data_IF_331331337896
#
_entry.id   IF_331331337896
#
_cell.length_a   1.000
_cell.length_b   1.000
_cell.length_c   1.000
_cell.angle_alpha   90.00
_cell.angle_beta   90.00
_cell.angle_gamma   90.00
#
_symmetry.space_group_name_H-M   'P 1'
#
loop_
_entity.id
_entity.type
_entity.pdbx_description
1 polymer ?
#
# COMPACT_ATOMS: atom_id res chain seq x y z
N UNK A 1 -53.04 -63.89 33.08
CA UNK A 1 -53.11 -64.10 31.80
C UNK A 1 -52.58 -62.31 31.62
N UNK A 2 -53.13 -61.36 32.60
CA UNK A 2 -53.07 -59.86 32.77
C UNK A 2 -51.39 -59.34 33.12
N UNK A 3 -50.76 -60.21 33.83
CA UNK A 3 -49.61 -60.01 34.24
C UNK A 3 -48.12 -59.86 33.35
N UNK A 4 -48.47 -60.91 31.93
CA UNK A 4 -47.31 -60.91 30.97
C UNK A 4 -47.64 -59.60 30.05
N UNK A 5 -48.74 -58.93 29.55
CA UNK A 5 -48.88 -58.05 28.39
C UNK A 5 -48.09 -56.86 29.13
N UNK A 6 -48.17 -56.18 30.49
CA UNK A 6 -47.82 -55.30 30.97
C UNK A 6 -46.22 -55.27 30.97
N UNK A 7 -45.69 -56.58 31.23
CA UNK A 7 -44.12 -56.92 31.12
C UNK A 7 -43.57 -56.41 29.63
N UNK A 8 -44.14 -56.74 28.80
CA UNK A 8 -43.62 -57.11 27.59
C UNK A 8 -43.97 -55.62 26.73
N UNK A 9 -44.94 -55.15 27.00
CA UNK A 9 -45.16 -53.25 26.99
C UNK A 9 -44.22 -52.17 27.37
N UNK A 10 -43.69 -52.64 28.63
CA UNK A 10 -42.54 -51.59 29.99
C UNK A 10 -41.59 -52.24 28.61
N UNK A 11 -41.14 -52.84 28.49
CA UNK A 11 -40.16 -53.76 27.79
C UNK A 11 -39.32 -53.00 26.12
N UNK A 12 -40.76 -53.05 25.34
CA UNK A 12 -40.61 -52.32 24.29
C UNK A 12 -40.53 -50.92 23.99
N UNK A 13 -41.34 -50.04 25.77
CA UNK A 13 -41.08 -48.57 25.50
C UNK A 13 -39.64 -48.21 26.08
N UNK A 14 -38.86 -49.47 27.21
CA UNK A 14 -37.47 -48.93 27.54
C UNK A 14 -36.44 -49.17 26.20
N UNK A 15 -37.16 -50.07 25.49
CA UNK A 15 -36.07 -49.90 24.08
C UNK A 15 -36.03 -48.83 23.05
N UNK A 16 -36.95 -48.39 22.94
CA UNK A 16 -37.67 -47.18 22.20
C UNK A 16 -36.86 -45.60 22.68
N UNK A 17 -36.84 -45.49 24.03
CA UNK A 17 -35.91 -44.69 24.46
C UNK A 17 -34.88 -44.54 24.79
N UNK A 18 -34.28 -45.68 24.39
CA UNK A 18 -32.59 -45.87 24.27
C UNK A 18 -32.41 -45.54 22.70
N UNK A 19 -32.57 -45.53 21.81
CA UNK A 19 -32.36 -44.79 20.28
C UNK A 19 -32.44 -43.25 20.29
N UNK A 20 -33.24 -42.52 21.29
CA UNK A 20 -32.96 -41.09 21.02
C UNK A 20 -31.89 -40.35 22.05
N UNK A 21 -30.83 -40.90 22.50
CA UNK A 21 -29.77 -40.69 22.61
C UNK A 21 -28.30 -40.86 22.00
N UNK A 22 -29.11 -40.46 20.24
CA UNK A 22 -27.96 -40.44 19.28
C UNK A 22 -27.31 -39.01 19.35
N UNK A 23 -25.69 -39.04 20.00
CA UNK A 23 -25.03 -38.32 19.97
C UNK A 23 -25.22 -37.37 18.89
N UNK A 24 -26.10 -35.69 19.12
CA UNK A 24 -25.99 -34.41 18.47
C UNK A 24 -24.40 -34.07 18.65
N UNK A 25 -23.40 -34.56 18.35
CA UNK A 25 -22.55 -34.03 17.88
C UNK A 25 -22.61 -32.85 16.65
N UNK A 26 -23.19 -32.14 17.16
CA UNK A 26 -23.46 -30.71 16.50
C UNK A 26 -22.03 -30.23 16.04
N UNK A 27 -21.59 -30.81 14.84
CA UNK A 27 -20.29 -30.56 13.97
C UNK A 27 -20.19 -29.09 14.05
N UNK A 28 -19.95 -28.75 14.70
CA UNK A 28 -19.75 -27.10 14.38
C UNK A 28 -19.33 -26.81 12.79
N UNK A 29 -20.46 -26.69 12.31
CA UNK A 29 -19.90 -26.45 10.85
C UNK A 29 -19.93 -24.63 11.27
N UNK A 30 -18.29 -24.50 10.72
CA UNK A 30 -17.67 -23.30 11.13
C UNK A 30 -18.24 -22.68 9.59
N UNK A 31 -18.81 -21.42 10.01
CA UNK A 31 -19.19 -20.42 9.10
C UNK A 31 -18.05 -20.31 8.62
N UNK A 32 -17.85 -20.90 7.08
CA UNK A 32 -16.45 -20.68 6.02
C UNK A 32 -17.07 -19.45 5.45
N UNK A 33 -18.20 -18.97 5.31
CA UNK A 33 -18.78 -18.10 4.05
C UNK A 33 -18.01 -16.55 4.36
N UNK A 34 -17.52 -16.04 5.68
CA UNK A 34 -16.61 -14.40 5.91
C UNK A 34 -15.17 -15.31 5.82
N UNK A 35 -14.58 -14.37 4.58
CA UNK A 35 -13.20 -14.63 4.23
C UNK A 35 -12.39 -13.75 5.02
N UNK A 36 -11.02 -14.28 5.70
CA UNK A 36 -10.96 -13.24 6.02
C UNK A 36 -10.39 -11.88 5.31
N UNK A 37 -10.21 -10.64 6.37
CA UNK A 37 -9.98 -9.44 6.17
C UNK A 37 -8.46 -9.45 6.37
N UNK A 38 -7.75 -8.45 5.48
CA UNK A 38 -6.23 -7.50 5.04
C UNK A 38 -6.68 -6.28 5.43
N UNK A 39 -5.69 -6.01 6.65
CA UNK A 39 -6.15 -4.52 6.90
C UNK A 39 -4.53 -4.01 6.37
N UNK A 40 -4.53 -3.13 5.32
CA UNK A 40 -3.74 -2.42 4.29
C UNK A 40 -3.34 -1.13 4.29
N UNK A 41 -2.56 -0.51 5.94
CA UNK A 41 -2.19 0.67 6.11
C UNK A 41 -1.38 1.35 4.61
N UNK A 42 -2.50 2.79 4.33
CA UNK A 42 -1.97 3.98 3.70
C UNK A 42 -1.71 5.13 4.33
N UNK A 43 -1.45 6.55 3.54
CA UNK A 43 -1.80 7.58 4.12
C UNK A 43 -3.00 7.87 2.66
N UNK A 44 -3.10 9.49 2.68
CA UNK A 44 -3.26 10.07 1.22
C UNK A 44 -2.91 10.13 0.16
N UNK A 45 -2.18 9.42 -0.45
CA UNK A 45 -1.46 9.78 -1.69
C UNK A 45 -1.83 9.29 -3.01
N UNK A 46 -2.65 10.33 -4.28
CA UNK A 46 -2.79 10.29 -5.39
C UNK A 46 -1.93 10.20 -6.07
N UNK A 47 -2.10 8.82 -7.46
CA UNK A 47 -3.35 8.70 -7.96
C UNK A 47 -2.80 6.44 -6.97
N UNK A 48 -1.78 6.76 -6.31
CA UNK A 48 -1.74 5.41 -5.50
C UNK A 48 -3.01 5.16 -4.46
N UNK A 49 -3.51 6.14 -3.72
CA UNK A 49 -4.42 5.83 -2.54
C UNK A 49 -5.22 7.00 -2.51
N UNK A 50 -6.63 7.60 -2.66
CA UNK A 50 -7.34 8.19 -2.16
C UNK A 50 -8.57 7.83 -2.59
N UNK A 51 -9.61 8.61 -1.71
CA UNK A 51 -11.06 8.10 -1.73
C UNK A 51 -11.55 8.93 -3.33
N UNK A 52 -12.26 8.32 -3.42
CA UNK A 52 -13.10 8.81 -4.80
C UNK A 52 -14.56 9.65 -4.24
N UNK A 53 -15.06 10.35 -5.32
CA UNK A 53 -16.08 11.08 -4.98
C UNK A 53 -17.32 10.80 -3.73
N UNK A 54 -17.76 9.41 -4.33
CA UNK A 54 -18.13 8.35 -3.25
C UNK A 54 -17.65 7.92 -2.00
N UNK A 55 -16.66 8.33 -1.26
CA UNK A 55 -15.96 8.06 -0.48
C UNK A 55 -14.96 7.22 0.07
N UNK A 56 -14.89 6.14 -1.33
CA UNK A 56 -14.55 5.08 -1.70
C UNK A 56 -13.00 4.80 -1.77
N UNK A 57 -12.21 4.14 -1.17
CA UNK A 57 -10.79 3.69 -1.34
C UNK A 57 -10.21 3.11 -2.72
N UNK A 58 -9.59 4.14 -3.80
CA UNK A 58 -9.40 4.05 -4.94
C UNK A 58 -8.11 4.21 -4.94
N UNK A 59 -7.20 4.03 -6.20
CA UNK A 59 -5.77 3.66 -6.98
C UNK A 59 -5.23 2.94 -6.93
N UNK A 60 -3.73 2.65 -7.57
CA UNK A 60 -2.75 1.90 -8.02
C UNK A 60 -2.99 1.16 -6.87
N UNK A 61 -2.67 1.42 -5.80
CA UNK A 61 -2.04 0.29 -4.89
C UNK A 61 -3.10 -0.42 -4.34
N UNK A 62 -3.83 0.23 -4.23
CA UNK A 62 -5.65 0.45 -3.59
C UNK A 62 -6.29 -0.86 -4.58
N UNK A 63 -6.69 -0.83 -5.57
CA UNK A 63 -6.52 -2.08 -7.10
C UNK A 63 -5.60 -2.91 -7.12
N UNK A 64 -4.53 -3.11 -7.41
CA UNK A 64 -3.23 -4.43 -7.36
C UNK A 64 -3.64 -4.68 -6.36
N UNK A 65 -3.88 -4.45 -4.54
CA UNK A 65 -4.11 -4.91 -3.42
C UNK A 65 -5.24 -5.74 -3.52
N UNK A 66 -6.42 -5.25 -4.10
CA UNK A 66 -7.73 -5.99 -3.62
C UNK A 66 -7.57 -7.34 -4.26
N UNK A 67 -7.62 -6.68 -5.74
CA UNK A 67 -7.76 -8.02 -7.04
C UNK A 67 -6.16 -9.14 -6.57
N UNK A 68 -4.98 -9.16 -5.63
CA UNK A 68 -3.96 -9.80 -5.33
C UNK A 68 -4.54 -10.83 -4.32
N UNK A 69 -5.03 -9.95 -3.53
CA UNK A 69 -5.72 -10.61 -2.03
C UNK A 69 -7.13 -11.50 -2.32
N UNK A 70 -8.11 -10.79 -3.36
CA UNK A 70 -8.81 -11.57 -4.14
C UNK A 70 -9.20 -12.80 -4.53
N UNK A 71 -7.79 -13.04 -5.49
CA UNK A 71 -6.86 -14.45 -5.67
C UNK A 71 -6.18 -15.04 -4.61
N UNK A 72 -6.36 -14.57 -3.80
CA UNK A 72 -5.78 -15.34 -2.65
C UNK A 72 -7.00 -15.62 -1.57
N UNK A 73 -8.12 -15.12 -1.93
CA UNK A 73 -9.59 -15.58 -1.14
C UNK A 73 -9.35 -14.83 0.13
N UNK A 74 -9.04 -13.66 0.65
CA UNK A 74 -8.96 -12.48 1.71
C UNK A 74 -10.00 -11.70 0.82
N UNK A 75 -10.35 -10.68 1.55
CA UNK A 75 -11.16 -9.69 1.49
C UNK A 75 -10.11 -8.44 1.82
N UNK A 76 -10.09 -6.87 1.68
CA UNK A 76 -9.30 -6.04 1.79
C UNK A 76 -10.11 -4.98 2.51
N UNK A 77 -9.53 -4.41 3.60
CA UNK A 77 -9.32 -3.65 4.43
C UNK A 77 -8.85 -2.00 4.10
N UNK A 78 -9.14 -0.88 3.40
CA UNK A 78 -7.98 -0.01 3.81
C UNK A 78 -8.24 0.84 4.97
N UNK A 79 -7.21 1.14 5.14
CA UNK A 79 -6.40 1.47 6.60
C UNK A 79 -6.16 3.36 6.80
N UNK A 80 -6.40 4.36 6.47
CA UNK A 80 -5.79 5.31 6.66
C UNK A 80 -4.84 5.46 7.76
N UNK A 81 -4.14 6.01 7.98
CA UNK A 81 -2.52 5.93 8.99
C UNK A 81 -1.74 7.19 8.78
N UNK A 82 -1.49 7.44 10.54
CA UNK A 82 -0.59 8.37 9.80
C UNK A 82 0.95 7.88 9.70
N UNK A 83 1.65 8.87 8.11
CA UNK A 83 2.79 7.62 7.93
C UNK A 83 3.75 7.87 8.63
N UNK A 84 4.17 8.15 9.29
CA UNK A 84 5.27 8.33 10.39
C UNK A 84 5.19 6.93 11.17
N UNK A 85 3.90 6.86 11.67
CA UNK A 85 3.69 5.76 12.13
C UNK A 85 3.78 3.75 11.60
N UNK A 86 3.84 3.83 10.48
CA UNK A 86 3.42 2.81 9.35
C UNK A 86 4.50 1.52 9.99
N UNK A 87 5.75 2.03 10.21
CA UNK A 87 6.46 0.88 10.96
C UNK A 87 5.99 -0.14 12.35
N UNK A 88 6.08 1.13 12.98
CA UNK A 88 4.93 0.61 14.43
C UNK A 88 3.54 0.01 14.46
N UNK A 89 2.72 -0.04 13.84
CA UNK A 89 1.38 0.16 12.94
C UNK A 89 1.86 -1.49 12.49
N UNK A 90 2.40 -1.86 11.12
CA UNK A 90 2.43 -3.40 10.80
C UNK A 90 3.39 -4.08 11.81
N UNK A 91 4.71 -3.84 12.48
CA UNK A 91 5.30 -4.64 13.44
C UNK A 91 4.05 -5.09 14.48
N UNK A 92 3.29 -3.90 15.33
CA UNK A 92 2.59 -4.63 16.02
C UNK A 92 1.01 -5.53 15.44
N UNK A 93 0.98 -5.17 14.22
CA UNK A 93 -0.25 -5.93 13.83
C UNK A 93 -1.24 -5.24 13.83
N UNK A 94 -1.66 -4.55 13.78
CA UNK A 94 -2.31 -2.92 13.78
C UNK A 94 -3.00 -2.74 12.68
N UNK A 95 -2.30 -3.38 11.18
CA UNK A 95 -2.50 -3.35 10.15
C UNK A 95 -1.49 -4.85 9.64
N UNK A 96 -1.94 -5.45 8.38
CA UNK A 96 -0.87 -6.87 8.23
C UNK A 96 0.06 -6.28 7.18
N UNK A 97 0.12 -5.11 6.30
CA UNK A 97 0.92 -4.64 5.55
C UNK A 97 0.82 -2.79 5.27
N UNK A 98 1.65 -2.58 4.41
CA UNK A 98 2.03 -1.23 3.61
C UNK A 98 1.70 -1.15 2.58
N UNK A 99 0.91 -0.29 2.16
CA UNK A 99 1.21 0.05 0.33
C UNK A 99 0.83 1.89 0.89
N UNK A 100 1.18 2.78 -0.37
CA UNK A 100 1.19 3.55 -0.50
C UNK A 100 2.27 4.43 -1.31
N UNK A 101 2.59 3.70 -2.40
CA UNK A 101 4.01 4.58 -3.20
C UNK A 101 5.01 3.98 -2.48
N UNK A 102 5.11 2.76 -1.62
CA UNK A 102 6.43 2.54 -0.49
C UNK A 102 7.60 2.11 -1.45
N UNK A 103 8.54 2.64 -1.40
CA UNK A 103 9.66 2.58 -1.93
C UNK A 103 10.74 1.36 -1.25
N UNK A 104 10.90 0.29 -2.14
CA UNK A 104 11.97 -1.00 -1.45
C UNK A 104 13.35 -0.40 -1.03
N UNK A 105 14.34 0.41 -1.64
CA UNK A 105 15.05 1.01 -1.60
C UNK A 105 15.81 1.33 -0.66
N UNK A 106 16.46 0.87 -0.27
CA UNK A 106 17.34 0.95 1.15
C UNK A 106 16.36 0.49 2.55
N UNK A 107 15.61 -0.22 2.35
CA UNK A 107 14.89 -0.84 3.19
C UNK A 107 14.27 -2.68 3.24
N UNK A 108 15.03 -3.03 2.20
CA UNK A 108 15.09 -4.58 2.07
C UNK A 108 15.10 -5.56 3.34
N UNK A 109 15.74 -4.73 4.28
CA UNK A 109 16.78 -5.80 5.62
C UNK A 109 14.95 -5.43 6.54
N UNK A 110 14.46 -3.86 6.55
CA UNK A 110 13.28 -3.51 7.40
C UNK A 110 12.24 -4.60 7.45
N UNK A 111 12.08 -4.74 6.60
CA UNK A 111 10.73 -5.38 5.96
C UNK A 111 10.77 -6.84 5.18
N UNK A 112 9.57 -7.72 5.29
CA UNK A 112 9.39 -8.62 4.37
C UNK A 112 8.77 -7.97 3.26
N UNK A 113 9.24 -8.83 2.03
CA UNK A 113 8.81 -7.08 0.63
C UNK A 113 7.62 -8.01 -0.46
N UNK A 114 6.69 -8.15 -0.99
CA UNK A 114 6.11 -8.29 -2.12
C UNK A 114 6.04 -7.58 -3.25
N UNK A 115 6.48 -7.65 -4.43
CA UNK A 115 6.88 -6.95 -5.19
C UNK A 115 8.81 -7.03 -5.66
N UNK A 116 8.92 -5.91 -6.20
CA UNK A 116 8.29 -4.64 -6.74
C UNK A 116 7.17 -5.10 -7.80
N UNK A 117 6.31 -4.40 -7.56
CA UNK A 117 4.94 -4.84 -8.39
C UNK A 117 5.04 -3.43 -9.64
N UNK A 118 5.74 -2.04 -9.51
CA UNK A 118 6.07 -0.71 -10.51
C UNK A 118 7.02 -0.54 -9.66
N UNK A 119 7.77 0.51 -10.62
CA UNK A 119 8.92 1.49 -10.89
C UNK A 119 8.73 2.54 -10.86
N UNK A 120 9.01 4.03 -9.70
CA UNK A 120 8.50 5.08 -10.05
C UNK A 120 9.56 5.96 -10.10
N UNK A 121 9.63 7.40 -10.55
CA UNK A 121 10.84 8.08 -10.21
C UNK A 121 10.49 8.99 -9.20
N UNK A 122 11.26 9.33 -8.29
CA UNK A 122 11.75 10.21 -7.25
C UNK A 122 11.96 11.81 -8.20
N UNK A 123 11.64 12.35 -7.81
CA UNK A 123 11.84 13.66 -8.53
C UNK A 123 11.88 14.72 -7.85
N UNK A 124 12.28 16.33 -8.37
CA UNK A 124 12.32 17.61 -7.98
C UNK A 124 11.18 18.44 -8.73
N UNK A 125 10.19 18.74 -8.22
CA UNK A 125 9.06 20.06 -8.90
C UNK A 125 9.44 21.23 -7.92
N UNK A 126 9.63 22.18 -9.06
CA UNK A 126 9.73 23.79 -8.52
C UNK A 126 8.75 24.38 -9.42
N UNK A 127 8.21 25.81 -8.61
CA UNK A 127 7.33 26.77 -9.05
C UNK A 127 7.70 26.70 -10.76
N UNK A 128 6.33 26.78 -12.32
CA UNK A 128 6.96 27.07 -13.54
C UNK A 128 8.15 28.22 -13.93
N UNK A 129 8.23 29.29 -13.00
CA UNK A 129 8.72 30.03 -13.62
C UNK A 129 10.15 30.50 -12.45
N UNK A 130 10.02 29.27 -12.17
CA UNK A 130 11.84 29.12 -10.90
C UNK A 130 12.39 29.22 -11.68
N UNK A 131 13.72 29.95 -11.16
CA UNK A 131 15.09 29.69 -11.82
C UNK A 131 16.19 28.28 -11.68
N UNK A 132 15.29 27.55 -10.90
CA UNK A 132 15.46 26.27 -10.57
C UNK A 132 15.83 25.21 -11.95
N UNK A 133 16.65 24.72 -12.61
CA UNK A 133 16.72 23.74 -13.22
C UNK A 133 17.36 22.89 -13.11
N UNK A 134 18.12 22.46 -12.50
CA UNK A 134 18.56 21.27 -12.22
C UNK A 134 18.93 21.07 -10.58
N UNK A 135 19.36 20.26 -9.97
CA UNK A 135 19.31 19.83 -9.07
C UNK A 135 20.64 20.35 -8.20
N UNK A 136 21.55 21.07 -9.09
CA UNK A 136 22.55 21.71 -7.89
C UNK A 136 22.19 23.17 -8.06
N UNK A 137 21.13 23.43 -8.50
CA UNK A 137 20.31 24.93 -8.26
C UNK A 137 19.53 25.13 -6.74
N UNK A 138 19.37 24.41 -6.50
CA UNK A 138 18.88 23.74 -5.08
C UNK A 138 19.87 24.54 -3.97
N UNK A 139 20.98 25.07 -4.46
CA UNK A 139 22.00 25.71 -3.67
C UNK A 139 21.41 26.72 -3.08
N UNK A 140 21.46 26.70 -1.02
CA UNK A 140 20.68 27.66 -0.28
C UNK A 140 19.07 28.02 -0.44
N UNK A 141 18.19 27.22 -1.77
CA UNK A 141 16.84 27.03 -1.95
C UNK A 141 16.05 26.51 -0.81
N UNK A 142 15.04 26.97 -0.12
CA UNK A 142 14.08 26.01 0.62
C UNK A 142 13.33 25.11 0.39
N UNK A 143 13.42 23.49 0.49
CA UNK A 143 12.76 22.46 0.00
C UNK A 143 11.96 21.58 0.85
N UNK A 144 11.08 21.51 0.39
CA UNK A 144 9.67 20.76 1.55
C UNK A 144 9.45 19.34 1.14
N UNK A 145 9.44 18.27 1.78
CA UNK A 145 9.68 16.92 1.78
C UNK A 145 8.23 16.48 2.48
N UNK A 146 7.63 15.12 2.55
CA UNK A 146 7.09 14.82 3.41
C UNK A 146 8.09 13.77 4.21
N UNK A 147 7.46 13.17 5.40
CA UNK A 147 8.54 13.03 6.67
C UNK A 147 8.85 11.35 6.22
N UNK A 148 9.97 11.21 6.76
CA UNK A 148 9.95 9.36 6.85
C UNK A 148 9.61 8.70 5.22
N UNK A 149 10.04 9.66 4.23
CA UNK A 149 9.50 8.92 2.84
C UNK A 149 11.40 8.91 2.51
N UNK A 150 11.81 8.61 1.11
CA UNK A 150 13.17 8.60 0.60
C UNK A 150 13.67 10.16 0.13
N UNK A 151 12.93 10.92 0.04
CA UNK A 151 13.76 11.92 -0.22
C UNK A 151 13.47 12.48 1.01
N UNK A 152 13.02 12.65 1.90
CA UNK A 152 13.69 13.12 3.04
C UNK A 152 14.72 12.51 2.98
N UNK A 153 15.40 11.11 3.65
CA UNK A 153 16.43 10.58 4.10
C UNK A 153 17.79 11.30 2.80
N UNK A 154 17.66 11.58 1.54
CA UNK A 154 18.72 11.86 0.98
C UNK A 154 18.92 13.15 1.09
N UNK A 155 18.28 14.21 1.24
CA UNK A 155 18.45 15.54 1.95
C UNK A 155 18.55 15.67 2.63
N UNK A 156 18.43 14.91 4.18
CA UNK A 156 18.87 14.94 5.61
C UNK A 156 20.31 14.11 5.73
N UNK A 157 20.39 13.63 5.35
CA UNK A 157 21.81 12.39 5.56
C UNK A 157 22.54 13.15 3.90
N UNK A 158 22.47 13.85 3.24
CA UNK A 158 23.22 13.96 1.76
C UNK A 158 23.90 13.27 1.34
N UNK A 159 23.25 11.89 0.83
CA UNK A 159 23.55 10.98 0.14
C UNK A 159 24.23 10.73 -1.29
N UNK A 160 23.64 11.57 -1.85
CA UNK A 160 23.41 12.05 -3.33
C UNK A 160 24.36 13.36 -3.74
N UNK A 161 25.43 13.02 -3.89
CA UNK A 161 26.63 14.37 -4.22
C UNK A 161 26.14 15.04 -5.28
N UNK A 162 25.14 15.15 -6.12
CA UNK A 162 24.64 16.28 -6.73
C UNK A 162 23.76 17.39 -6.36
N UNK A 163 23.58 16.82 -5.09
CA UNK A 163 22.58 17.73 -4.46
C UNK A 163 23.71 18.82 -3.08
N UNK A 164 23.12 20.00 -3.75
CA UNK A 164 24.24 21.05 -2.74
C UNK A 164 23.35 21.52 -1.03
N UNK A 165 24.25 22.17 -0.62
CA UNK A 165 23.77 22.64 0.78
C UNK A 165 22.40 23.47 0.23
N UNK A 166 21.49 23.24 0.88
CA UNK A 166 20.10 23.81 1.58
C UNK A 166 19.97 24.66 2.11
N UNK A 167 19.15 26.25 2.05
CA UNK A 167 19.03 26.80 3.31
C UNK A 167 17.96 25.85 4.10
N UNK A 168 17.07 25.42 3.47
CA UNK A 168 16.29 24.95 4.66
C UNK A 168 15.88 23.69 4.08
N UNK A 169 15.73 22.46 4.85
CA UNK A 169 14.86 21.09 4.84
C UNK A 169 13.61 21.21 5.54
N UNK A 170 12.42 21.14 4.79
CA UNK A 170 11.22 21.12 5.99
C UNK A 170 10.45 19.90 5.60
N UNK A 171 10.10 19.01 6.92
CA UNK A 171 9.75 17.59 6.42
C UNK A 171 7.93 18.32 7.27
N UNK A 172 6.90 17.49 6.54
CA UNK A 172 5.87 17.79 6.47
C UNK A 172 5.01 16.14 6.72
N UNK A 173 4.26 15.80 7.94
CA UNK A 173 3.49 14.84 7.72
C UNK A 173 2.35 14.44 6.73
N UNK A 174 1.92 15.05 5.99
CA UNK A 174 1.28 15.00 4.85
C UNK A 174 1.68 15.37 3.55
N UNK A 175 1.47 14.95 2.37
CA UNK A 175 2.14 14.61 0.80
C UNK A 175 1.56 16.03 0.45
N UNK A 176 0.24 16.59 0.98
CA UNK A 176 -0.24 17.82 0.08
C UNK A 176 -0.42 19.11 0.38
N UNK A 177 0.49 18.90 1.74
CA UNK A 177 1.17 19.87 2.22
C UNK A 177 2.12 20.43 1.60
N UNK A 178 3.26 19.95 1.26
CA UNK A 178 4.13 19.99 0.72
C UNK A 178 4.13 20.59 -0.97
N UNK A 179 3.18 20.00 -1.26
CA UNK A 179 2.53 20.69 -2.72
C UNK A 179 1.95 21.96 -2.41
N UNK A 180 1.11 22.15 -1.73
CA UNK A 180 0.51 23.75 -1.30
C UNK A 180 1.63 24.61 -0.90
N UNK A 181 2.89 24.22 -0.31
CA UNK A 181 3.42 24.98 0.25
C UNK A 181 4.38 25.81 -1.08
N UNK A 182 4.62 24.59 -1.87
CA UNK A 182 5.37 24.88 -3.22
C UNK A 182 4.61 26.08 -3.94
N UNK A 183 3.12 26.21 -4.32
CA UNK A 183 2.40 26.70 -4.71
C UNK A 183 1.91 27.89 -4.05
N UNK A 184 2.01 27.85 -2.69
CA UNK A 184 2.34 29.33 -2.00
C UNK A 184 3.46 29.97 -1.91
N UNK A 185 4.45 29.15 -2.63
CA UNK A 185 5.72 29.97 -2.39
C UNK A 185 6.54 29.92 -1.27
N UNK A 186 6.17 28.93 -0.26
CA UNK A 186 6.53 28.80 1.00
C UNK A 186 7.94 28.37 0.76
N UNK A 187 7.56 27.52 -0.12
CA UNK A 187 9.39 27.09 -0.36
C UNK A 187 9.94 26.90 -1.84
N UNK A 188 10.88 26.56 -2.09
CA UNK A 188 11.36 27.25 -3.66
C UNK A 188 10.87 26.11 -4.52
N UNK A 189 11.42 24.47 -3.57
CA UNK A 189 10.84 23.23 -4.56
C UNK A 189 10.74 22.09 -3.24
N UNK A 190 9.89 21.19 -4.22
CA UNK A 190 9.08 19.69 -3.30
C UNK A 190 9.77 18.62 -3.66
N UNK A 191 10.09 17.82 -3.24
CA UNK A 191 10.26 17.01 -4.05
C UNK A 191 9.68 15.44 -3.26
N UNK A 192 9.25 14.36 -4.50
CA UNK A 192 8.01 13.53 -4.27
C UNK A 192 8.13 12.50 -5.58
N UNK A 193 7.55 11.24 -5.99
CA UNK A 193 6.85 10.62 -6.85
C UNK A 193 6.53 11.76 -7.77
N UNK A 194 6.87 11.36 -9.12
CA UNK A 194 6.50 12.01 -10.20
C UNK A 194 4.73 12.27 -10.43
N UNK A 195 4.24 11.09 -10.43
CA UNK A 195 3.10 10.60 -10.74
C UNK A 195 2.34 11.31 -9.65
N UNK A 196 2.65 11.45 -8.43
CA UNK A 196 1.59 12.06 -7.74
C UNK A 196 2.01 13.85 -7.76
N UNK A 197 2.76 14.36 -8.29
CA UNK A 197 3.02 15.61 -8.70
C UNK A 197 2.08 15.79 -9.66
N UNK A 198 2.36 15.08 -10.43
CA UNK A 198 1.52 15.15 -12.22
C UNK A 198 -0.09 14.82 -11.24
N UNK A 199 -0.45 14.42 -10.08
CA UNK A 199 -1.91 14.18 -10.48
C UNK A 199 -2.53 15.07 -9.15
N UNK A 200 -1.41 15.70 -8.71
CA UNK A 200 -1.81 17.03 -7.54
C UNK A 200 -2.04 17.92 -8.85
N UNK A 201 -0.98 18.40 -9.73
CA UNK A 201 -1.14 19.53 -10.90
C UNK A 201 -2.47 19.87 -11.31
N UNK A 202 -2.98 18.08 -12.20
CA UNK A 202 -4.52 18.06 -12.65
C UNK A 202 -4.96 18.32 -11.87
N UNK A 203 -5.87 17.94 -10.33
CA UNK A 203 -6.44 18.00 -9.54
C UNK A 203 -6.96 19.04 -8.91
N UNK A 204 -5.81 20.02 -8.81
CA UNK A 204 -5.82 21.37 -8.56
C UNK A 204 -5.90 22.25 -9.25
N UNK A 205 -5.67 21.89 -10.98
CA UNK A 205 -5.59 22.87 -11.92
C UNK A 205 -4.50 24.17 -11.54
N UNK A 206 -3.64 23.54 -11.15
CA UNK A 206 -1.89 24.43 -10.88
C UNK A 206 -0.67 23.45 -11.95
N UNK A 207 0.04 24.25 -12.14
CA UNK A 207 1.16 24.24 -12.74
C UNK A 207 2.72 24.33 -12.01
N UNK A 208 3.56 22.99 -11.94
CA UNK A 208 4.76 22.88 -11.42
C UNK A 208 5.53 22.57 -12.75
N UNK A 209 6.91 22.59 -12.54
CA UNK A 209 8.07 22.25 -13.67
C UNK A 209 8.42 20.69 -12.90
N UNK A 210 8.75 20.21 -13.23
CA UNK A 210 9.39 18.75 -12.81
C UNK A 210 11.10 18.94 -13.21
N UNK A 211 11.91 18.98 -12.82
CA UNK A 211 13.46 18.76 -13.27
C UNK A 211 13.35 17.38 -13.85
N UNK A 212 14.31 17.91 -15.31
CA UNK A 212 14.80 16.38 -15.89
C UNK A 212 15.61 15.34 -15.18
N UNK A 213 16.10 15.88 -14.70
CA UNK A 213 17.11 15.07 -13.87
C UNK A 213 16.83 14.14 -12.34
N UNK A 214 15.91 12.91 -12.24
CA UNK A 214 15.54 12.32 -11.38
C UNK A 214 16.14 12.72 -9.90
N UNK A 215 15.98 12.11 -8.48
CA UNK A 215 16.72 11.84 -7.92
C UNK A 215 17.01 10.46 -7.55
N UNK A 216 15.95 9.79 -8.32
CA UNK A 216 16.39 7.99 -8.52
C UNK A 216 14.97 7.55 -9.10
N UNK A 217 15.24 6.26 -9.37
CA UNK A 217 14.31 5.68 -9.98
C UNK A 217 13.87 3.93 -8.50
N UNK A 218 12.94 3.69 -8.46
CA UNK A 218 12.72 2.79 -7.29
C UNK A 218 11.51 1.82 -7.16
N UNK A 219 11.78 0.69 -6.99
CA UNK A 219 10.72 -0.04 -6.79
C UNK A 219 9.61 0.25 -5.60
N UNK A 220 7.85 -0.13 -5.85
CA UNK A 220 7.53 0.01 -4.84
C UNK A 220 6.81 -1.56 -4.54
N UNK A 221 6.65 -1.69 -3.23
CA UNK A 221 6.36 -3.63 -2.88
C UNK A 221 5.47 -2.81 -1.40
N UNK A 222 4.79 -3.72 -2.02
CA UNK A 222 3.96 -4.17 -0.51
C UNK A 222 4.89 -4.53 0.93
N UNK A 223 4.75 -3.79 2.15
CA UNK A 223 6.04 -4.39 3.07
C UNK A 223 5.08 -4.96 4.18
N UNK A 224 5.38 -5.82 4.70
CA UNK A 224 4.84 -6.51 5.96
C UNK A 224 5.97 -6.67 7.03
N UNK A 225 5.46 -7.00 8.02
CA UNK A 225 6.47 -7.09 9.50
C UNK A 225 7.74 -7.84 9.02
N UNK A 226 8.55 -7.50 9.74
CA UNK A 226 9.75 -8.03 8.94
C UNK A 226 9.21 -9.88 10.03
N UNK A 227 8.98 -9.54 10.73
CA UNK A 227 9.10 -11.16 11.06
C UNK A 227 7.59 -11.89 10.95
N UNK A 228 6.78 -11.47 9.77
CA UNK A 228 5.79 -12.24 9.55
C UNK A 228 5.97 -13.37 9.02
N UNK A 229 5.49 -14.27 9.75
CA UNK A 229 5.76 -15.79 9.30
C UNK A 229 4.61 -16.34 8.91
N UNK A 230 3.34 -16.20 8.92
CA UNK A 230 1.97 -16.35 7.53
C UNK A 230 2.22 -16.45 6.18
N UNK A 231 3.21 -16.52 6.20
CA UNK A 231 3.07 -16.88 4.16
C UNK A 231 2.54 -15.62 3.32
N UNK A 232 1.72 -15.05 3.66
CA UNK A 232 0.78 -13.65 3.16
C UNK A 232 2.20 -13.30 2.16
N UNK A 233 3.02 -12.82 2.73
CA UNK A 233 4.24 -12.08 1.54
C UNK A 233 4.23 -12.86 0.23
N UNK A 234 5.06 -14.12 0.79
CA UNK A 234 4.79 -14.75 -0.49
C UNK A 234 4.19 -15.20 -1.67
N UNK A 235 3.21 -15.51 -1.00
CA UNK A 235 1.42 -15.62 -1.82
C UNK A 235 1.17 -14.49 -2.35
N UNK A 236 1.52 -13.38 -2.17
CA UNK A 236 0.74 -11.89 -2.18
C UNK A 236 2.18 -11.59 -3.27
N UNK A 237 3.20 -11.94 -3.05
CA UNK A 237 4.44 -12.32 -4.49
C UNK A 237 4.02 -12.47 -5.73
N UNK A 238 3.59 -13.81 -5.37
CA UNK A 238 3.33 -14.55 -6.43
C UNK A 238 2.30 -13.99 -7.20
N UNK A 239 0.92 -13.49 -6.51
CA UNK A 239 -0.28 -12.65 -7.46
C UNK A 239 0.20 -11.41 -8.03
N UNK A 240 0.99 -11.02 -7.61
CA UNK A 240 1.36 -9.60 -8.03
C UNK A 240 2.39 -10.13 -9.72
N UNK A 241 3.12 -11.01 -9.78
CA UNK A 241 3.79 -11.43 -10.51
C UNK A 241 2.60 -12.49 -11.34
N UNK A 242 1.70 -12.86 -11.44
CA UNK A 242 0.71 -13.77 -12.22
C UNK A 242 -0.27 -12.66 -12.77
N UNK A 243 -0.85 -11.59 -11.86
CA UNK A 243 -1.15 -10.43 -12.55
C UNK A 243 -0.36 -9.43 -13.40
N UNK A 244 1.21 -8.94 -13.41
CA UNK A 244 1.46 -8.96 -14.21
C UNK A 244 1.84 -9.43 -15.48
N UNK A 245 2.30 -10.78 -15.90
CA UNK A 245 2.07 -11.72 -16.66
C UNK A 245 0.63 -11.79 -17.85
N UNK A 246 -0.59 -12.14 -16.70
CA UNK A 246 -1.85 -12.14 -17.56
C UNK A 246 -2.01 -10.53 -17.71
N UNK A 247 -1.52 -9.85 -17.64
CA UNK A 247 -1.80 -8.08 -17.76
C UNK A 247 -3.09 -7.14 -16.83
N UNK A 248 -3.29 -8.36 -16.44
CA UNK A 248 -3.88 -7.10 -15.15
C UNK A 248 -3.59 -6.33 -14.11
N UNK A 249 -2.30 -6.19 -14.16
CA UNK A 249 -1.51 -5.10 -13.58
C UNK A 249 -1.54 -3.91 -14.59
N UNK A 250 -1.21 -4.07 -16.10
CA UNK A 250 -1.64 -2.78 -16.80
C UNK A 250 -2.83 -2.37 -17.00
N UNK A 251 -3.86 -3.44 -16.78
CA UNK A 251 -5.00 -2.73 -17.12
C UNK A 251 -5.09 -2.02 -15.87
N UNK A 252 -5.25 -2.31 -14.33
CA UNK A 252 -5.22 -1.36 -13.91
C UNK A 252 -4.59 0.35 -13.37
N UNK A 253 -2.96 -0.15 -13.65
CA UNK A 253 -2.03 0.72 -13.81
C UNK A 253 -2.31 2.19 -15.00
N UNK A 254 -3.52 1.62 -16.30
CA UNK A 254 -3.91 2.59 -16.96
C UNK A 254 -5.04 3.20 -17.01
N UNK A 255 -5.52 3.12 -15.83
CA UNK A 255 -6.81 3.89 -15.24
C UNK A 255 -6.08 4.99 -14.78
N UNK A 256 -4.80 5.01 -14.52
CA UNK A 256 -4.71 6.59 -13.88
C UNK A 256 -3.55 6.75 -14.65
N UNK A 257 -2.74 6.15 -14.97
CA UNK A 257 -1.21 6.58 -15.99
C UNK A 257 -1.49 6.94 -17.33
N UNK A 258 -0.76 8.09 -18.30
CA UNK A 258 -1.03 8.25 -19.39
C UNK A 258 -0.14 6.79 -20.39
N UNK A 259 1.41 6.52 -19.61
CA UNK A 259 2.23 6.02 -20.25
C UNK A 259 2.62 4.55 -19.10
N UNK A 260 1.30 3.50 -19.06
CA UNK A 260 1.37 2.68 -17.74
C UNK A 260 2.75 1.71 -17.93
N UNK A 261 2.93 1.12 -19.19
CA UNK A 261 4.11 0.19 -19.39
C UNK A 261 5.30 0.62 -18.95
N UNK A 262 5.96 1.67 -19.30
CA UNK A 262 7.10 2.20 -18.61
C UNK A 262 7.51 1.54 -16.64
N UNK A 263 6.23 2.32 -15.75
CA UNK A 263 6.05 1.41 -14.58
C UNK A 263 6.18 0.10 -14.27
N UNK A 264 5.97 -0.83 -15.53
CA UNK A 264 5.99 -2.31 -15.16
C UNK A 264 7.74 -2.47 -15.23
N UNK A 265 8.25 -1.94 -16.04
CA UNK A 265 10.20 -2.07 -16.15
C UNK A 265 10.68 -2.69 -14.93
N UNK A 266 10.83 -3.49 -14.22
CA UNK A 266 10.71 -3.55 -12.63
C UNK A 266 12.19 -4.15 -12.55
N UNK A 267 12.62 -5.51 -13.53
CA UNK A 267 13.35 -6.36 -13.50
C UNK A 267 15.00 -5.55 -13.50
N UNK A 268 15.12 -4.62 -14.20
CA UNK A 268 16.39 -3.73 -13.69
C UNK A 268 16.66 -3.04 -12.72
N UNK A 269 15.86 -2.86 -11.63
CA UNK A 269 16.02 -2.31 -10.35
C UNK A 269 17.17 -2.86 -9.83
N UNK A 270 17.68 -3.89 -9.66
CA UNK A 270 18.39 -4.67 -8.80
C UNK A 270 17.91 -5.11 -7.89
N UNK A 271 17.14 -5.58 -7.56
CA UNK A 271 16.61 -5.70 -5.55
C UNK A 271 16.66 -7.56 -6.07
#
# INVERSE_FOLDING_TARGET
MKKRKIFTVVLIFSILMATLAGCDKADKVSDTTKKPVIKIGSDNYPPYNFLNEDGIPTGIDVELATEAFRRMGYKTEIVQINWEKKKELVESGKIDCIMGCFSMEGRLNDYRWAGPYIASRQVVAVNENSDIHKLSDLKGKNLAVQSTTKPEGIFLNRTDKRIPKLGNLISLGHMELIYTFLGKGYVDAVAAHEESIVQYMKDYDTSFRILKEPLMVVGIGAAFAKNDDRGICEQMNQKLEEMHKDGTSLKIIKKYMDDPEKYLEVDDLGY
#
